data_IF_571587470886
#
_entry.id   IF_571587470886
#
_cell.length_a   1.000
_cell.length_b   1.000
_cell.length_c   1.000
_cell.angle_alpha   90.00
_cell.angle_beta   90.00
_cell.angle_gamma   90.00
#
_symmetry.space_group_name_H-M   'P 1'
#
loop_
_entity.id
_entity.type
_entity.pdbx_description
1 polymer ?
#
# COMPACT_ATOMS: atom_id res chain seq x y z
N UNK A 1 10.77 26.77 12.42
CA UNK A 1 9.33 26.44 12.79
C UNK A 1 8.90 25.07 12.43
N UNK A 2 8.71 24.72 11.15
CA UNK A 2 8.27 23.32 10.61
C UNK A 2 9.59 21.73 11.09
N UNK A 3 10.30 22.62 10.42
CA UNK A 3 11.77 21.58 10.54
C UNK A 3 12.41 21.42 12.16
N UNK A 4 12.36 22.48 12.90
CA UNK A 4 12.18 22.13 14.60
C UNK A 4 11.26 21.39 15.33
N UNK A 5 10.13 21.64 14.30
CA UNK A 5 8.54 20.59 14.97
C UNK A 5 8.75 19.24 14.66
N UNK A 6 9.52 19.30 13.55
CA UNK A 6 9.94 17.56 13.13
C UNK A 6 11.14 16.91 13.85
N UNK A 7 12.03 17.62 14.17
CA UNK A 7 13.06 17.22 14.76
C UNK A 7 12.76 16.75 16.25
N UNK A 8 11.93 17.53 16.60
CA UNK A 8 11.30 17.32 18.07
C UNK A 8 10.50 16.31 18.15
N UNK A 9 9.46 16.12 17.35
CA UNK A 9 8.79 14.96 17.24
C UNK A 9 9.30 13.85 17.01
N UNK A 10 10.35 13.30 16.11
CA UNK A 10 11.57 12.42 16.06
C UNK A 10 12.14 12.06 17.68
N UNK A 11 12.87 13.02 18.33
CA UNK A 11 13.45 12.80 19.56
C UNK A 11 12.18 12.23 20.01
N UNK A 12 11.11 12.63 20.45
CA UNK A 12 9.92 12.24 20.94
C UNK A 12 9.50 10.41 20.79
N UNK A 13 9.52 10.75 19.80
CA UNK A 13 8.82 8.84 19.26
C UNK A 13 10.56 8.16 19.53
N UNK A 14 11.51 8.38 18.94
CA UNK A 14 12.78 7.79 18.98
C UNK A 14 12.92 7.77 20.92
N UNK A 15 12.75 8.63 22.06
CA UNK A 15 12.54 8.28 23.13
C UNK A 15 11.48 6.94 23.33
N UNK A 16 10.52 7.54 23.16
CA UNK A 16 9.39 6.68 23.26
C UNK A 16 9.35 4.62 22.65
N UNK A 17 10.34 5.20 21.75
CA UNK A 17 10.84 3.73 20.91
C UNK A 17 11.96 3.21 21.65
N UNK A 18 12.98 3.42 22.25
CA UNK A 18 13.53 2.81 23.31
C UNK A 18 13.07 2.75 24.80
N UNK A 19 12.00 3.07 25.50
CA UNK A 19 11.48 3.00 26.11
C UNK A 19 10.76 1.54 26.30
N UNK A 20 9.67 1.25 24.86
CA UNK A 20 8.91 0.19 24.93
C UNK A 20 9.50 -0.82 24.48
N UNK A 21 10.86 -0.42 23.72
CA UNK A 21 11.81 -1.70 23.52
C UNK A 21 12.56 -2.41 25.04
N UNK A 22 12.66 -2.07 25.70
CA UNK A 22 12.63 -2.43 27.07
C UNK A 22 11.94 -3.48 27.87
N UNK A 23 10.73 -3.43 27.39
CA UNK A 23 9.60 -4.65 28.17
C UNK A 23 9.11 -5.41 26.56
N UNK A 24 10.28 -6.01 26.20
CA UNK A 24 9.75 -7.36 25.15
C UNK A 24 8.74 -8.55 25.72
N UNK A 25 7.78 -8.90 24.78
CA UNK A 25 6.57 -9.72 25.61
C UNK A 25 5.35 -9.37 26.37
N UNK A 26 5.41 -8.30 26.52
CA UNK A 26 4.24 -7.34 27.23
C UNK A 26 3.05 -7.17 25.46
N UNK A 27 2.31 -7.37 25.63
CA UNK A 27 1.60 -7.04 24.09
C UNK A 27 1.13 -5.98 24.11
N UNK A 28 0.43 -5.15 25.11
CA UNK A 28 0.05 -3.68 24.77
C UNK A 28 1.07 -2.96 24.65
N UNK A 29 2.77 -3.12 25.60
CA UNK A 29 3.91 -2.18 25.07
C UNK A 29 3.97 -2.69 23.71
N UNK A 30 4.40 -3.52 22.96
CA UNK A 30 4.27 -4.19 21.96
C UNK A 30 3.10 -3.35 21.06
N UNK A 31 2.51 -3.53 21.25
CA UNK A 31 1.09 -2.38 20.46
C UNK A 31 1.89 -1.58 20.09
N UNK A 32 2.03 -0.55 21.69
CA UNK A 32 2.59 1.05 21.49
C UNK A 32 3.94 1.06 20.66
N UNK A 33 4.42 -0.03 20.83
CA UNK A 33 6.00 0.31 20.40
C UNK A 33 5.63 -0.11 18.61
N UNK A 34 4.74 -0.94 17.83
CA UNK A 34 4.49 -1.00 16.84
C UNK A 34 4.13 0.30 16.12
N UNK A 35 3.10 0.70 16.95
CA UNK A 35 2.41 2.63 16.78
C UNK A 35 3.64 3.14 16.58
N UNK A 36 4.35 3.32 17.42
CA UNK A 36 5.83 4.63 17.56
C UNK A 36 6.74 3.94 16.43
N UNK A 37 6.86 3.03 15.88
CA UNK A 37 7.32 2.50 14.72
C UNK A 37 6.76 2.89 13.38
N UNK A 38 5.32 2.78 13.42
CA UNK A 38 4.50 3.31 11.88
C UNK A 38 5.00 4.71 12.35
N UNK A 39 4.45 5.55 13.17
CA UNK A 39 4.88 7.35 13.55
C UNK A 39 6.48 7.21 13.20
N UNK A 40 7.35 6.71 13.63
CA UNK A 40 8.57 6.76 12.95
C UNK A 40 8.93 6.88 11.58
N UNK A 41 7.82 5.94 11.10
CA UNK A 41 8.12 5.83 9.54
C UNK A 41 7.02 6.99 8.27
N UNK A 42 5.87 6.97 8.85
CA UNK A 42 5.67 8.58 8.78
C UNK A 42 6.25 10.39 8.24
N UNK A 43 7.08 10.10 9.88
CA UNK A 43 8.22 11.51 9.89
C UNK A 43 8.97 11.11 9.01
N UNK A 44 9.78 9.81 8.78
CA UNK A 44 10.76 9.32 7.82
C UNK A 44 10.35 10.13 6.60
N UNK A 45 8.87 9.63 5.91
CA UNK A 45 8.57 10.30 4.94
C UNK A 45 8.62 12.06 4.59
N UNK A 46 8.08 12.34 5.76
CA UNK A 46 8.15 14.08 5.99
C UNK A 46 9.07 14.74 5.80
N UNK A 47 10.32 14.24 6.12
CA UNK A 47 11.73 14.84 6.29
C UNK A 47 12.64 14.03 5.29
N UNK A 48 12.21 13.21 4.34
CA UNK A 48 12.89 12.87 2.87
C UNK A 48 13.65 11.79 3.29
N UNK A 49 13.58 10.96 4.26
CA UNK A 49 14.43 10.02 5.39
C UNK A 49 13.66 8.21 4.66
N UNK A 50 13.45 8.27 2.99
CA UNK A 50 12.78 6.93 2.48
C UNK A 50 13.48 5.74 3.21
N UNK A 51 14.07 5.84 3.16
CA UNK A 51 15.10 4.17 3.38
C UNK A 51 14.59 4.05 5.06
N UNK A 52 14.95 4.89 5.94
CA UNK A 52 14.93 4.79 7.43
C UNK A 52 13.19 4.86 7.21
N UNK A 53 12.23 5.26 6.54
CA UNK A 53 11.07 5.38 7.02
C UNK A 53 10.13 3.31 6.34
N UNK A 54 10.91 2.98 5.50
CA UNK A 54 10.48 1.95 4.86
C UNK A 54 11.14 0.61 5.70
N UNK A 55 12.84 0.74 6.77
CA UNK A 55 13.07 -0.08 7.67
C UNK A 55 12.05 0.02 9.01
N UNK A 56 11.95 1.41 9.41
CA UNK A 56 10.71 1.57 10.59
C UNK A 56 9.05 0.96 10.38
N UNK A 57 8.81 1.05 8.83
CA UNK A 57 7.56 0.32 8.71
C UNK A 57 7.40 -1.11 8.59
N UNK A 58 8.74 -1.75 7.81
CA UNK A 58 9.04 -2.82 8.31
C UNK A 58 9.02 -3.64 9.52
N UNK A 59 9.75 -2.95 10.72
CA UNK A 59 9.91 -3.18 12.10
C UNK A 59 8.26 -3.22 12.53
N UNK A 60 7.26 -2.04 12.32
CA UNK A 60 6.34 -1.80 12.77
C UNK A 60 5.15 -3.19 12.03
N UNK A 61 5.30 -3.51 11.03
CA UNK A 61 4.44 -4.63 10.25
C UNK A 61 4.78 -5.89 10.84
N UNK A 62 6.20 -6.21 11.44
CA UNK A 62 6.93 -7.45 11.87
C UNK A 62 5.46 -7.68 13.32
N UNK A 63 5.92 -6.45 14.25
CA UNK A 63 5.46 -6.31 14.87
C UNK A 63 3.64 -6.84 15.83
N UNK A 64 3.06 -6.09 14.15
CA UNK A 64 1.49 -6.34 13.71
C UNK A 64 1.19 -7.97 13.43
N UNK A 65 2.26 -8.17 12.80
CA UNK A 65 2.01 -9.84 12.11
C UNK A 65 2.14 -10.94 13.90
N UNK A 66 3.23 -10.38 14.37
CA UNK A 66 3.15 -11.14 15.96
C UNK A 66 2.01 -11.03 16.61
N UNK A 67 1.77 -10.04 17.13
CA UNK A 67 0.19 -9.55 17.79
C UNK A 67 -0.75 -10.30 17.20
N UNK A 68 -0.77 -9.90 16.30
CA UNK A 68 -2.41 -10.40 15.06
C UNK A 68 -2.24 -12.62 15.41
N UNK A 69 -1.17 -12.43 15.17
CA UNK A 69 -0.91 -14.20 15.41
C UNK A 69 -1.25 -14.49 17.29
N UNK A 70 -0.63 -13.26 18.01
CA UNK A 70 -0.98 -14.18 19.23
C UNK A 70 -2.44 -13.87 19.62
N UNK A 71 -3.06 -12.90 19.46
CA UNK A 71 -4.69 -12.40 19.87
C UNK A 71 -5.64 -12.82 19.08
N UNK A 72 -5.46 -13.51 17.60
CA UNK A 72 -5.82 -14.44 16.56
C UNK A 72 -7.37 -12.87 16.65
N UNK A 73 -6.82 -11.97 16.52
CA UNK A 73 -7.26 -10.68 16.33
C UNK A 73 -8.11 -10.86 14.84
N UNK A 74 -9.54 -11.10 14.37
CA UNK A 74 -10.12 -11.14 13.40
C UNK A 74 -9.50 -10.26 12.04
N UNK A 75 -9.28 -8.92 12.37
CA UNK A 75 -9.47 -7.37 11.88
C UNK A 75 -7.92 -7.81 11.33
N UNK A 76 -7.36 -7.61 9.93
CA UNK A 76 -5.85 -7.51 9.83
C UNK A 76 -5.59 -6.59 9.07
N UNK A 77 -6.23 -4.96 9.01
CA UNK A 77 -6.61 -3.94 8.27
C UNK A 77 -5.51 -3.24 8.23
N UNK A 78 -4.54 -3.41 9.69
CA UNK A 78 -3.42 -2.84 10.20
C UNK A 78 -2.27 -3.15 9.38
N UNK A 79 -2.63 -4.38 8.59
CA UNK A 79 -1.40 -4.99 8.07
C UNK A 79 -1.28 -4.01 6.71
N UNK A 80 -2.54 -4.22 6.06
CA UNK A 80 -3.04 -3.66 4.74
C UNK A 80 -1.93 -1.90 4.49
N UNK A 81 -2.70 -1.16 6.11
CA UNK A 81 -2.02 0.24 6.14
C UNK A 81 -0.79 -0.51 5.85
N UNK A 82 -0.03 -0.89 6.24
CA UNK A 82 1.19 -0.92 6.42
C UNK A 82 2.14 -1.54 5.21
N UNK A 83 1.12 -1.99 4.45
CA UNK A 83 2.06 -2.63 3.28
C UNK A 83 1.63 -1.02 2.23
N UNK A 84 0.91 -0.27 2.61
CA UNK A 84 0.46 0.67 1.94
C UNK A 84 1.26 1.50 1.93
N UNK A 85 1.73 1.76 3.45
CA UNK A 85 2.81 2.91 3.84
C UNK A 85 4.36 2.65 3.10
N UNK A 86 4.51 1.29 3.09
CA UNK A 86 6.47 0.33 2.76
C UNK A 86 6.18 1.20 0.94
N UNK A 87 4.73 0.78 0.42
CA UNK A 87 5.12 0.51 -1.20
C UNK A 87 4.96 2.50 -1.41
N UNK A 88 4.63 3.35 -1.02
CA UNK A 88 4.97 4.76 -1.41
C UNK A 88 6.39 4.93 -0.41
N UNK A 89 6.58 4.49 0.32
CA UNK A 89 8.18 4.96 0.74
C UNK A 89 9.49 4.33 -0.22
N UNK A 90 9.11 3.36 -0.76
CA UNK A 90 9.67 2.43 -2.17
C UNK A 90 9.07 3.46 -3.21
N UNK A 91 8.26 3.85 -3.54
CA UNK A 91 7.67 5.02 -5.14
C UNK A 91 8.86 6.41 -4.41
N UNK A 92 8.88 6.93 -2.99
CA UNK A 92 9.46 8.04 -3.17
C UNK A 92 11.38 7.79 -3.09
N UNK A 93 11.58 6.77 -2.76
CA UNK A 93 13.09 6.51 -2.86
C UNK A 93 13.39 6.33 -3.83
N UNK A 94 12.86 5.60 -4.66
CA UNK A 94 13.09 5.54 -6.29
C UNK A 94 12.62 6.22 -7.31
N UNK A 95 12.36 7.53 -6.86
CA UNK A 95 11.71 8.63 -7.20
C UNK A 95 12.68 9.86 -7.36
N UNK A 96 13.75 9.61 -6.28
CA UNK A 96 14.70 10.61 -5.84
C UNK A 96 16.43 9.76 -5.95
N UNK A 97 16.25 8.58 -6.46
CA UNK A 97 17.59 8.20 -7.05
C UNK A 97 18.04 8.68 -8.57
N UNK A 98 19.56 8.66 -8.86
CA UNK A 98 19.81 9.03 -9.93
C UNK A 98 19.30 7.68 -11.07
N UNK A 99 18.86 8.13 -11.85
CA UNK A 99 18.65 6.82 -12.49
C UNK A 99 19.38 5.46 -13.49
N UNK A 100 20.39 5.74 -13.13
CA UNK A 100 21.94 5.20 -13.61
C UNK A 100 22.13 3.45 -13.29
N UNK A 101 20.79 3.39 -12.18
CA UNK A 101 21.30 1.48 -12.09
C UNK A 101 20.24 0.69 -11.55
N UNK A 102 20.51 -0.60 -12.45
CA UNK A 102 19.60 -1.32 -11.85
C UNK A 102 17.71 -1.68 -12.30
N UNK A 103 17.83 -2.73 -12.47
CA UNK A 103 16.06 -3.05 -12.95
C UNK A 103 15.91 -3.59 -11.45
N UNK A 104 15.51 -2.86 -10.52
CA UNK A 104 15.52 -2.99 -8.70
C UNK A 104 13.93 -3.88 -9.33
N UNK A 105 13.66 -4.69 -8.63
CA UNK A 105 12.48 -5.59 -8.49
C UNK A 105 11.23 -4.57 -7.80
N UNK A 106 10.27 -4.18 -8.18
CA UNK A 106 9.22 -3.22 -8.26
C UNK A 106 8.68 -3.82 -6.47
N UNK A 107 9.60 -3.07 -5.68
CA UNK A 107 9.14 -3.46 -4.44
C UNK A 107 7.72 -3.04 -3.60
N UNK A 108 7.43 -1.78 -4.62
CA UNK A 108 5.81 -1.05 -4.30
C UNK A 108 4.88 -1.90 -4.80
N UNK A 109 5.07 -2.55 -6.10
CA UNK A 109 3.97 -3.33 -6.88
C UNK A 109 4.23 -4.74 -5.57
N UNK A 110 5.27 -5.28 -5.05
CA UNK A 110 4.59 -6.36 -4.39
C UNK A 110 4.55 -5.78 -2.76
N UNK A 111 4.12 -4.96 -2.48
CA UNK A 111 3.72 -4.53 -1.10
C UNK A 111 2.14 -3.97 -1.41
N UNK A 112 1.52 -3.29 -2.46
CA UNK A 112 0.55 -3.23 -3.23
C UNK A 112 -0.41 -4.50 -3.29
N UNK A 113 0.56 -5.19 -3.99
CA UNK A 113 -0.43 -6.80 -4.36
C UNK A 113 -0.69 -7.39 -2.10
N UNK A 114 0.11 -7.25 -1.26
CA UNK A 114 0.23 -7.60 -0.73
C UNK A 114 -1.18 -7.04 0.29
N UNK A 115 -0.97 -5.85 0.50
CA UNK A 115 -2.16 -4.83 0.87
C UNK A 115 -3.48 -5.43 0.58
N UNK A 116 -3.80 -5.47 -0.88
CA UNK A 116 -4.86 -6.23 -1.80
C UNK A 116 -5.11 -7.49 -0.91
N UNK A 117 -4.28 -8.57 -0.72
CA UNK A 117 -4.73 -10.25 -0.59
C UNK A 117 -5.19 -10.01 1.37
N UNK A 118 -4.72 -8.81 2.02
CA UNK A 118 -4.77 -9.19 3.38
C UNK A 118 -6.45 -8.51 3.54
N UNK A 119 -6.64 -7.41 2.30
CA UNK A 119 -8.31 -6.95 2.57
C UNK A 119 -8.90 -7.92 1.87
N UNK A 120 -8.57 -9.11 0.51
CA UNK A 120 -9.38 -9.76 0.29
C UNK A 120 -9.63 -10.78 1.71
N UNK A 121 -8.76 -11.44 2.28
CA UNK A 121 -8.99 -12.26 3.70
C UNK A 121 -10.04 -11.69 4.58
N UNK A 122 -9.91 -10.26 4.49
CA UNK A 122 -10.85 -9.12 5.87
C UNK A 122 -12.25 -9.22 5.26
N UNK A 123 -12.30 -9.20 3.65
CA UNK A 123 -13.56 -9.03 2.73
C UNK A 123 -13.81 -10.44 3.34
N UNK A 124 -13.27 -11.58 2.96
CA UNK A 124 -13.96 -13.32 3.35
C UNK A 124 -14.07 -13.42 4.91
N UNK A 125 -13.91 -12.63 5.63
CA UNK A 125 -14.06 -12.61 6.94
C UNK A 125 -15.42 -12.12 7.51
N UNK A 126 -15.48 -10.83 7.43
CA UNK A 126 -16.61 -10.21 7.23
C UNK A 126 -17.90 -10.86 6.66
N UNK A 127 -17.70 -11.47 5.60
CA UNK A 127 -18.96 -11.86 4.51
C UNK A 127 -19.31 -13.26 4.95
N UNK A 128 -18.69 -13.70 6.03
CA UNK A 128 -19.36 -15.17 6.43
C UNK A 128 -19.98 -14.60 7.61
N UNK A 129 -20.10 -13.08 7.90
CA UNK A 129 -21.00 -12.38 9.09
C UNK A 129 -22.70 -11.87 8.46
N UNK A 130 -22.37 -11.75 6.94
CA UNK A 130 -23.58 -11.18 6.32
C UNK A 130 -24.36 -12.43 5.47
N UNK A 131 -25.71 -11.93 4.72
CA UNK A 131 -26.56 -12.74 4.52
C UNK A 131 -25.98 -13.67 3.45
N UNK A 132 -26.11 -14.76 3.24
CA UNK A 132 -26.14 -16.13 2.43
C UNK A 132 -25.82 -15.43 0.78
N UNK A 133 -26.36 -14.51 0.60
CA UNK A 133 -26.64 -14.25 -0.97
C UNK A 133 -25.36 -13.07 -1.10
N UNK A 134 -25.08 -12.53 -0.05
CA UNK A 134 -24.08 -11.39 -0.15
C UNK A 134 -22.19 -12.17 0.17
N UNK A 135 -22.73 -13.42 1.21
CA UNK A 135 -21.67 -14.49 0.89
C UNK A 135 -20.99 -15.04 -0.48
N UNK A 136 -22.50 -15.26 -0.97
CA UNK A 136 -21.88 -15.74 -2.64
C UNK A 136 -21.75 -14.98 -3.55
N UNK A 137 -21.83 -14.07 -3.17
CA UNK A 137 -21.63 -12.18 -4.03
C UNK A 137 -19.68 -12.33 -4.20
N UNK A 138 -19.80 -12.20 -2.68
CA UNK A 138 -18.13 -12.09 -2.22
C UNK A 138 -17.62 -13.28 -3.20
N UNK A 139 -17.60 -14.57 -2.47
CA UNK A 139 -17.03 -15.99 -3.20
C UNK A 139 -16.75 -15.71 -4.88
N UNK A 140 -17.85 -15.47 -5.70
CA UNK A 140 -18.03 -15.67 -6.80
C UNK A 140 -16.75 -14.34 -7.31
N UNK A 141 -16.85 -13.15 -6.96
CA UNK A 141 -16.02 -11.86 -7.09
C UNK A 141 -14.97 -11.23 -6.89
N UNK A 142 -14.30 -12.36 -5.67
CA UNK A 142 -13.10 -12.17 -4.67
C UNK A 142 -12.17 -13.26 -4.42
N UNK A 143 -10.88 -13.01 -5.05
CA UNK A 143 -10.42 -14.36 -4.93
C UNK A 143 -9.94 -14.89 -3.38
N UNK A 144 -9.78 -16.19 -3.06
CA UNK A 144 -9.14 -16.41 -1.35
C UNK A 144 -7.64 -16.48 -1.96
N UNK A 145 -6.71 -15.26 -1.29
CA UNK A 145 -5.38 -15.81 -1.13
C UNK A 145 -4.73 -16.49 0.08
N UNK A 146 -3.97 -16.73 -0.21
CA UNK A 146 -3.05 -18.06 0.84
C UNK A 146 -1.85 -17.08 1.21
N UNK A 147 -2.02 -17.04 2.37
CA UNK A 147 -1.13 -15.88 3.50
C UNK A 147 0.37 -16.67 3.85
N UNK A 148 0.29 -17.76 3.53
CA UNK A 148 1.78 -18.71 4.31
C UNK A 148 2.26 -19.20 3.54
N UNK A 149 2.74 -18.71 2.39
CA UNK A 149 3.69 -18.91 1.63
C UNK A 149 5.30 -18.41 1.23
N UNK A 150 5.33 -16.95 2.45
CA UNK A 150 6.33 -16.22 1.73
C UNK A 150 7.19 -15.71 2.96
N UNK A 151 7.59 -17.01 3.87
CA UNK A 151 8.84 -16.60 5.15
C UNK A 151 9.81 -17.40 4.57
N UNK A 152 10.41 -17.21 4.03
CA UNK A 152 12.21 -17.76 3.65
C UNK A 152 11.91 -18.49 3.02
N UNK A 153 12.47 -18.18 1.43
CA UNK A 153 13.54 -19.19 0.35
C UNK A 153 15.13 -18.89 0.82
N UNK A 154 15.93 -19.53 1.57
CA UNK A 154 17.48 -19.77 1.81
C UNK A 154 17.31 -21.15 1.48
N UNK A 155 17.54 -22.07 0.35
CA UNK A 155 17.34 -23.16 -0.01
C UNK A 155 17.87 -23.48 -1.66
N UNK A 156 19.05 -23.82 -1.68
CA UNK A 156 19.91 -24.09 -2.69
C UNK A 156 18.92 -25.47 -2.98
N UNK A 157 18.47 -25.56 -4.22
CA UNK A 157 17.92 -26.94 -5.04
C UNK A 157 16.94 -26.22 -6.36
N UNK A 158 18.16 -27.15 -7.36
CA UNK A 158 17.79 -26.85 -8.70
C UNK A 158 16.70 -27.72 -9.44
N UNK A 159 15.52 -27.05 -9.07
CA UNK A 159 14.70 -27.98 -10.46
C UNK A 159 13.56 -26.47 -10.98
N UNK A 160 13.78 -26.19 -11.95
CA UNK A 160 13.30 -25.04 -13.08
C UNK A 160 11.66 -25.93 -13.34
N UNK A 161 11.00 -24.96 -12.73
CA UNK A 161 9.20 -25.30 -12.82
C UNK A 161 9.17 -23.78 -14.13
N UNK A 162 8.38 -24.01 -15.11
CA UNK A 162 8.00 -22.52 -15.59
C UNK A 162 6.84 -22.03 -15.37
N UNK A 163 7.06 -20.59 -15.01
CA UNK A 163 6.50 -19.52 -15.34
C UNK A 163 5.26 -19.34 -13.53
N UNK A 164 5.69 -19.29 -12.84
CA UNK A 164 4.80 -18.85 -11.62
C UNK A 164 4.81 -17.80 -10.75
N UNK A 165 5.45 -17.03 -11.22
CA UNK A 165 6.41 -15.54 -10.26
C UNK A 165 4.93 -14.43 -10.74
N UNK A 166 4.68 -14.30 -12.16
CA UNK A 166 3.42 -13.50 -12.18
C UNK A 166 2.03 -13.78 -11.43
N UNK A 167 1.73 -14.75 -11.32
CA UNK A 167 0.59 -15.05 -10.48
C UNK A 167 0.58 -14.91 -9.52
N UNK A 168 2.04 -14.33 -8.50
CA UNK A 168 1.96 -13.31 -7.19
C UNK A 168 1.83 -12.28 -7.03
N UNK A 169 1.89 -11.75 -8.39
CA UNK A 169 1.83 -10.08 -8.45
C UNK A 169 0.82 -9.45 -8.93
N UNK A 170 -0.50 -9.73 -8.57
CA UNK A 170 -1.61 -9.50 -9.27
C UNK A 170 -2.35 -9.88 -8.42
N UNK A 171 -3.47 -8.64 -8.79
CA UNK A 171 -4.96 -8.99 -7.61
C UNK A 171 -5.72 -9.47 -9.02
N UNK A 172 -7.02 -10.02 -8.77
CA UNK A 172 -7.92 -10.45 -9.41
C UNK A 172 -9.42 -10.03 -8.60
N UNK A 173 -10.34 -9.25 -9.69
CA UNK A 173 -11.52 -8.91 -9.11
C UNK A 173 -12.49 -9.85 -10.39
N UNK A 174 -13.19 -10.47 -10.62
CA UNK A 174 -14.09 -11.35 -11.06
C UNK A 174 -15.52 -11.06 -12.16
N UNK A 175 -15.62 -9.55 -11.20
CA UNK A 175 -17.01 -9.00 -11.76
C UNK A 175 -16.69 -8.72 -13.18
N UNK A 176 -17.66 -8.41 -14.26
CA UNK A 176 -17.66 -8.13 -15.40
C UNK A 176 -17.20 -6.85 -15.61
N UNK A 177 -17.55 -5.87 -14.81
CA UNK A 177 -17.46 -4.57 -14.24
C UNK A 177 -16.87 -3.95 -13.25
N UNK A 178 -15.70 -3.78 -13.05
CA UNK A 178 -15.62 -3.16 -11.47
C UNK A 178 -16.23 -1.76 -11.05
N UNK A 179 -16.27 -0.88 -11.97
CA UNK A 179 -16.84 0.17 -11.52
C UNK A 179 -18.15 0.16 -11.27
N UNK A 180 -18.98 -0.85 -11.43
CA UNK A 180 -20.37 -1.69 -11.32
C UNK A 180 -20.63 -2.47 -9.70
N UNK A 181 -19.45 -2.22 -9.05
CA UNK A 181 -19.55 -3.55 -7.81
C UNK A 181 -20.04 -2.88 -7.15
N UNK A 182 -20.08 -1.87 -6.24
CA UNK A 182 -20.56 -0.92 -5.30
C UNK A 182 -22.31 -1.47 -5.74
N UNK A 183 -23.08 -1.41 -7.24
CA UNK A 183 -24.56 -1.49 -7.33
C UNK A 183 -24.85 -2.72 -7.58
N UNK A 184 -23.73 -3.88 -8.00
CA UNK A 184 -23.81 -5.18 -7.75
C UNK A 184 -24.09 -5.55 -6.23
N UNK A 185 -23.41 -5.05 -5.35
CA UNK A 185 -22.82 -5.45 -4.08
C UNK A 185 -24.69 -4.65 -3.71
N UNK A 186 -24.76 -3.81 -3.73
CA UNK A 186 -26.15 -3.40 -3.08
C UNK A 186 -27.22 -4.24 -3.65
N UNK A 187 -27.28 -4.46 -4.97
CA UNK A 187 -28.25 -5.22 -5.20
C UNK A 187 -28.26 -6.66 -4.18
N UNK A 188 -27.17 -7.56 -4.16
CA UNK A 188 -27.35 -8.42 -3.34
C UNK A 188 -27.31 -8.67 -1.81
N UNK A 189 -27.18 -7.26 -1.57
CA UNK A 189 -27.99 -7.26 0.27
C UNK A 189 -29.25 -6.60 0.12
N UNK A 190 -29.65 -6.09 -1.39
CA UNK A 190 -31.26 -6.07 -1.40
C UNK A 190 -31.99 -4.30 -0.70
N UNK A 191 -30.52 -3.89 -0.93
CA UNK A 191 -30.88 -2.23 -0.90
C UNK A 191 -30.86 -1.11 -1.94
N UNK A 192 -31.43 -0.28 -1.97
CA UNK A 192 -30.99 1.18 -2.95
C UNK A 192 -30.42 1.64 -2.95
N UNK A 193 -29.33 2.37 -3.58
CA UNK A 193 -28.13 2.96 -3.56
C UNK A 193 -28.20 4.64 -2.31
N UNK A 194 -29.75 5.27 -2.41
CA UNK A 194 -30.15 6.14 -1.60
C UNK A 194 -30.10 5.81 0.02
N UNK A 195 -30.48 4.70 -0.11
CA UNK A 195 -30.63 3.79 1.58
C UNK A 195 -29.31 2.92 2.00
N UNK A 196 -28.25 3.37 1.76
CA UNK A 196 -26.78 2.45 1.81
C UNK A 196 -26.49 2.77 2.85
N UNK A 197 -26.86 3.88 4.08
CA UNK A 197 -27.27 4.42 5.35
C UNK A 197 -27.36 3.06 5.98
N UNK A 198 -28.69 2.98 5.77
CA UNK A 198 -29.56 2.12 6.56
C UNK A 198 -29.02 0.58 6.76
N UNK A 199 -27.42 0.13 5.97
CA UNK A 199 -27.36 -1.35 5.54
C UNK A 199 -26.87 -1.71 7.78
N UNK A 200 -26.70 -2.97 7.67
CA UNK A 200 -26.43 -3.57 8.66
C UNK A 200 -24.60 -3.22 8.78
N UNK A 201 -24.04 -3.06 9.80
CA UNK A 201 -22.44 -2.61 10.23
C UNK A 201 -21.57 -3.76 8.80
N UNK A 202 -22.08 -4.90 9.12
CA UNK A 202 -21.22 -5.69 8.55
C UNK A 202 -21.44 -5.51 7.29
N UNK A 203 -22.12 -5.29 6.59
CA UNK A 203 -22.36 -5.25 5.32
C UNK A 203 -22.10 -3.74 4.68
N UNK A 204 -21.94 -2.53 5.76
CA UNK A 204 -20.89 -1.65 5.34
C UNK A 204 -19.46 -1.82 5.48
N UNK A 205 -19.28 -2.09 6.54
CA UNK A 205 -17.85 -2.42 6.70
C UNK A 205 -17.47 -3.42 5.16
N UNK A 206 -17.94 -4.61 4.94
CA UNK A 206 -17.66 -5.55 4.00
C UNK A 206 -17.82 -4.30 2.55
N UNK A 207 -18.81 -3.01 2.34
CA UNK A 207 -18.59 -2.83 1.34
C UNK A 207 -17.68 -1.95 1.44
N UNK A 208 -16.93 -1.21 2.30
CA UNK A 208 -15.81 -0.02 2.00
C UNK A 208 -14.57 -1.04 2.15
N UNK A 209 -14.37 -2.39 2.47
CA UNK A 209 -13.53 -2.77 2.02
C UNK A 209 -13.24 -3.69 0.83
N UNK A 210 -14.33 -4.04 -0.14
CA UNK A 210 -14.33 -3.90 -1.33
C UNK A 210 -13.56 -2.77 -2.09
N UNK A 211 -14.40 -1.87 -1.76
CA UNK A 211 -13.94 -0.27 -2.51
C UNK A 211 -12.25 -0.58 -2.10
N UNK A 212 -12.07 -0.57 -1.38
CA UNK A 212 -10.31 -0.45 -0.98
C UNK A 212 -9.34 -1.89 -1.63
N UNK A 213 -10.11 -2.68 -1.46
CA UNK A 213 -9.64 -3.55 -2.76
C UNK A 213 -9.66 -3.63 -4.55
N UNK A 214 -10.60 -2.92 -4.53
CA UNK A 214 -10.73 -2.33 -6.11
C UNK A 214 -9.55 -1.40 -5.93
N UNK A 215 -9.53 -0.02 -5.46
CA UNK A 215 -8.37 0.79 -5.46
C UNK A 215 -6.85 0.62 -5.00
N UNK A 216 -6.83 -0.67 -4.34
CA UNK A 216 -5.52 -1.61 -4.45
C UNK A 216 -5.27 -2.11 -5.79
N UNK A 217 -6.10 -2.79 -6.53
CA UNK A 217 -6.19 -3.66 -7.84
C UNK A 217 -5.55 -2.82 -8.94
N UNK A 218 -6.23 -1.42 -8.87
CA UNK A 218 -6.43 -0.35 -9.62
C UNK A 218 -5.10 0.31 -9.77
N UNK A 219 -3.71 0.60 -8.69
CA UNK A 219 -2.64 0.72 -8.40
C UNK A 219 -1.89 -0.01 -8.70
N UNK A 220 -1.65 -1.60 -8.72
CA UNK A 220 -1.10 -2.79 -8.65
C UNK A 220 -1.25 -2.75 -10.33
N UNK A 221 -2.82 -2.33 -11.15
CA UNK A 221 -2.06 -2.81 -12.83
C UNK A 221 -1.66 -1.63 -13.47
N UNK A 222 -1.69 -0.10 -12.88
CA UNK A 222 -1.17 0.65 -13.08
C UNK A 222 0.75 0.63 -13.13
N UNK A 223 0.52 0.35 -11.69
CA UNK A 223 2.04 0.09 -11.95
C UNK A 223 2.62 -1.02 -12.81
N UNK A 224 2.24 -2.05 -13.22
CA UNK A 224 2.24 -3.17 -14.20
C UNK A 224 1.82 -2.34 -15.72
N UNK A 225 1.64 -2.00 -15.78
CA UNK A 225 1.21 -1.00 -17.05
C UNK A 225 2.49 -0.21 -17.64
N UNK A 226 2.82 0.63 -16.15
CA UNK A 226 3.98 1.80 -16.79
C UNK A 226 5.40 0.70 -16.73
N UNK A 227 5.60 -0.24 -16.08
CA UNK A 227 6.50 -1.54 -16.06
C UNK A 227 6.50 -2.25 -17.19
N UNK A 228 5.48 -2.86 -17.95
CA UNK A 228 5.43 -3.28 -19.66
C UNK A 228 6.27 -2.10 -20.41
N UNK A 229 5.52 -1.03 -20.08
CA UNK A 229 5.41 0.42 -21.17
C UNK A 229 6.90 0.61 -21.05
N UNK A 230 7.80 0.08 -20.40
CA UNK A 230 9.27 0.81 -20.02
C UNK A 230 10.40 -0.53 -20.63
N UNK A 231 9.65 -1.82 -20.51
CA UNK A 231 10.36 -3.08 -21.22
C UNK A 231 10.39 -2.71 -22.43
N UNK A 232 9.29 -2.38 -22.98
CA UNK A 232 8.78 -2.56 -24.52
C UNK A 232 9.75 -1.06 -25.09
N UNK A 233 9.68 0.25 -24.11
CA UNK A 233 11.24 0.75 -25.10
C UNK A 233 12.21 0.40 -24.99
N UNK A 234 13.07 -0.17 -23.79
CA UNK A 234 13.85 -0.95 -23.67
C UNK A 234 14.45 -1.52 -25.23
N UNK A 235 13.56 -2.51 -25.14
CA UNK A 235 12.90 -3.43 -26.55
C UNK A 235 13.48 -2.88 -27.85
N UNK A 236 12.93 -1.61 -28.16
CA UNK A 236 12.96 -0.70 -29.42
C UNK A 236 14.21 -0.07 -29.27
N UNK A 237 15.11 -0.08 -28.24
CA UNK A 237 16.03 1.14 -28.23
C UNK A 237 17.46 -0.16 -28.94
N UNK A 238 17.26 -1.10 -28.48
CA UNK A 238 18.13 -2.46 -28.07
C UNK A 238 18.27 -2.92 -30.00
N UNK A 239 17.18 -3.06 -30.61
CA UNK A 239 17.01 -2.97 -31.79
C UNK A 239 17.35 -2.31 -32.93
N UNK A 240 17.07 -0.93 -32.17
CA UNK A 240 18.05 0.56 -33.11
C UNK A 240 19.31 0.66 -33.38
N UNK A 241 19.91 -0.02 -31.93
CA UNK A 241 21.00 -0.10 -31.78
C UNK A 241 22.08 -0.87 -32.70
N UNK A 242 21.29 -1.71 -33.24
CA UNK A 242 22.33 -2.76 -34.33
C UNK A 242 22.18 -2.14 -35.54
N UNK A 243 22.89 -0.99 -36.21
CA UNK A 243 23.53 -0.86 -37.41
C UNK A 243 25.00 0.10 -37.46
N UNK A 244 25.71 -1.10 -37.77
CA UNK A 244 26.79 -0.48 -38.64
C UNK A 244 28.31 -0.06 -37.97
N UNK A 245 29.17 -0.89 -37.46
CA UNK A 245 30.28 -0.23 -37.35
C UNK A 245 31.31 0.85 -38.46
N UNK A 246 31.25 1.78 -38.05
CA UNK A 246 32.25 2.80 -38.91
C UNK A 246 32.81 3.76 -37.96
N UNK A 247 34.01 4.25 -38.62
CA UNK A 247 34.91 4.72 -37.78
C UNK A 247 34.65 5.91 -37.85
N UNK A 248 34.91 7.18 -37.33
CA UNK A 248 34.20 8.39 -37.52
C UNK A 248 34.02 8.96 -35.99
N UNK A 249 34.72 10.36 -35.74
CA UNK A 249 34.81 10.76 -34.57
C UNK A 249 34.08 12.00 -34.18
N UNK A 250 33.75 12.48 -32.97
CA UNK A 250 33.41 14.01 -32.50
C UNK A 250 31.86 14.46 -32.20
N UNK A 251 32.00 14.27 -30.77
CA UNK A 251 31.24 15.20 -29.91
C UNK A 251 30.14 16.18 -30.44
N UNK A 252 28.77 16.18 -29.67
CA UNK A 252 27.97 17.52 -29.33
C UNK A 252 26.37 16.87 -28.66
N UNK A 253 26.99 17.26 -27.30
CA UNK A 253 25.34 17.55 -26.29
C UNK A 253 24.30 18.12 -26.57
N UNK A 254 23.10 17.41 -26.75
CA UNK A 254 22.26 18.04 -26.52
C UNK A 254 21.22 17.72 -25.71
N UNK A 255 21.10 18.33 -24.19
CA UNK A 255 19.95 18.05 -23.22
C UNK A 255 18.53 18.46 -23.21
N UNK A 256 17.66 17.65 -24.04
CA UNK A 256 16.20 17.80 -24.07
C UNK A 256 15.38 17.06 -22.63
N UNK A 257 15.16 18.44 -21.85
CA UNK A 257 14.05 17.80 -20.18
C UNK A 257 13.04 17.75 -20.86
N UNK A 258 12.25 16.45 -20.96
CA UNK A 258 10.55 16.27 -20.51
C UNK A 258 9.90 16.93 -19.06
N UNK A 259 8.90 17.82 -19.68
CA UNK A 259 8.11 18.37 -18.10
C UNK A 259 7.39 17.60 -17.73
N UNK A 260 6.96 17.38 -16.06
CA UNK A 260 6.74 16.70 -15.93
C UNK A 260 5.13 17.47 -15.07
N UNK A 261 4.09 16.64 -15.56
CA UNK A 261 3.01 17.85 -15.22
C UNK A 261 2.18 17.59 -14.14
N UNK A 262 2.29 17.91 -12.77
CA UNK A 262 2.00 17.62 -11.74
C UNK A 262 0.58 18.46 -11.69
N UNK A 263 -0.38 17.62 -11.60
CA UNK A 263 -1.96 18.36 -11.13
C UNK A 263 -2.23 18.69 -9.27
N UNK A 264 -1.90 19.71 -9.59
CA UNK A 264 -2.44 20.20 -8.26
C UNK A 264 -3.74 19.89 -7.19
N UNK A 265 -3.89 19.10 -6.31
CA UNK A 265 -5.52 18.98 -5.61
C UNK A 265 -5.48 20.00 -4.79
N UNK A 266 -6.49 20.46 -5.54
CA UNK A 266 -7.66 21.80 -4.85
C UNK A 266 -7.81 21.45 -3.48
N UNK A 267 -6.95 21.84 -2.35
CA UNK A 267 -7.61 22.15 -0.78
C UNK A 267 -8.81 22.23 -1.01
N UNK A 268 -9.07 21.62 0.33
CA UNK A 268 -10.66 21.26 0.89
C UNK A 268 -10.53 23.30 1.97
N UNK A 269 -11.87 24.25 1.83
CA UNK A 269 -11.67 24.74 2.21
C UNK A 269 -12.45 24.80 3.89
N UNK A 270 -11.72 24.37 4.99
CA UNK A 270 -12.47 24.15 6.78
C UNK A 270 -13.25 25.60 6.52
N UNK A 271 -14.64 25.29 6.78
CA UNK A 271 -15.01 26.09 7.35
C UNK A 271 -14.53 26.52 8.81
N UNK A 272 -14.73 27.92 9.46
CA UNK A 272 -14.64 28.55 10.39
C UNK A 272 -15.46 27.64 11.71
N UNK A 273 -14.95 27.15 12.62
CA UNK A 273 -15.80 26.81 13.89
C UNK A 273 -16.00 28.09 14.53
N UNK A 274 -17.24 28.96 14.87
CA UNK A 274 -16.82 30.01 15.98
C UNK A 274 -16.38 29.44 17.56
N UNK A 275 -15.64 30.91 17.91
CA UNK A 275 -15.25 30.45 19.26
C UNK A 275 -16.60 30.47 20.58
N UNK A 276 -16.57 29.91 21.81
CA UNK A 276 -17.05 30.41 22.43
C UNK A 276 -16.41 31.60 23.62
N UNK A 277 -17.38 32.51 23.65
CA UNK A 277 -17.25 33.92 24.49
C UNK A 277 -16.55 33.06 25.96
N UNK A 278 -15.93 34.17 26.28
CA UNK A 278 -14.88 34.07 27.45
C UNK A 278 -16.27 34.84 28.55
N UNK A 279 -15.97 34.26 29.64
CA UNK A 279 -17.27 34.49 30.57
C UNK A 279 -15.76 35.92 31.34
N UNK A 280 -16.91 37.17 31.60
CA UNK A 280 -16.27 38.67 32.35
C UNK A 280 -16.27 37.91 33.87
N UNK A 281 -15.47 38.45 34.34
CA UNK A 281 -14.92 37.88 35.87
C UNK A 281 -14.77 39.97 36.23
N UNK A 282 -15.93 40.47 36.92
CA UNK A 282 -15.87 41.28 37.78
C UNK A 282 -17.47 41.89 37.87
#
# INVERSE_FOLDING_TARGET
EAADDLEAAWEVMELARVIYSRYPGDEAVETQLARVYTRLGDLGLESDQFEQAKADFEKALMLRRKLLKASKAEDTTQLADLYCQLAIACIYRDSTADKEKEVIPNEELTHYVMAGRVMAENIHRVAKKCQDKVQKFVDETIPKYSLEGEEHVKGKGKRKAPSSEESNLMLVFKGEHPEMMTKDFLASVGVKEEDKEKMKEEDKTLLEYMEIYLELKEKVDGIKETIAGAVVKIDVKDEKAETTIGFGQTDSSDTTTPAVNVIPVKKRKTEKTETPATADSK
#
